data_IF_891739866789
#
_entry.id   IF_891739866789
#
_cell.length_a   1.000
_cell.length_b   1.000
_cell.length_c   1.000
_cell.angle_alpha   90.00
_cell.angle_beta   90.00
_cell.angle_gamma   90.00
#
_symmetry.space_group_name_H-M   'P 1'
#
loop_
_entity.id
_entity.type
_entity.pdbx_description
1 polymer ?
#
# COMPACT_ATOMS: atom_id res chain seq x y z
N UNK A 1 4.04 1.76 28.65
CA UNK A 1 4.12 2.95 27.67
C UNK A 1 4.03 1.63 26.52
N UNK A 2 3.98 0.40 26.31
CA UNK A 2 3.86 -0.36 25.32
C UNK A 2 2.45 -0.36 23.96
N UNK A 3 1.60 0.18 25.04
CA UNK A 3 0.39 -0.10 23.83
C UNK A 3 -0.35 1.18 23.20
N UNK A 4 -0.05 1.96 23.71
CA UNK A 4 -0.62 2.91 23.02
C UNK A 4 0.96 3.29 21.44
N UNK A 5 1.74 3.41 21.73
CA UNK A 5 2.83 2.95 21.01
C UNK A 5 2.06 1.82 19.46
N UNK A 6 1.76 0.77 19.73
CA UNK A 6 1.49 0.31 19.18
C UNK A 6 0.05 0.28 18.15
N UNK A 7 -1.17 1.00 19.14
CA UNK A 7 -2.22 1.46 18.47
C UNK A 7 -2.06 2.72 17.49
N UNK A 8 -0.90 3.75 17.53
CA UNK A 8 -0.79 4.71 16.80
C UNK A 8 0.07 3.73 15.52
N UNK A 9 0.93 3.07 15.60
CA UNK A 9 1.47 2.17 14.34
C UNK A 9 0.50 1.55 12.88
N UNK A 10 -0.70 0.89 14.53
CA UNK A 10 -2.01 0.31 13.55
C UNK A 10 -2.49 1.48 12.72
N UNK A 11 -3.04 2.41 13.86
CA UNK A 11 -3.64 3.47 13.03
C UNK A 11 -2.92 4.32 11.98
N UNK A 12 -1.56 4.22 11.35
CA UNK A 12 -1.24 5.10 10.18
C UNK A 12 -1.24 3.98 9.65
N UNK A 13 -0.68 2.71 9.80
CA UNK A 13 -0.68 1.46 8.73
C UNK A 13 -2.71 1.56 8.11
N UNK A 14 -3.38 1.86 9.04
CA UNK A 14 -5.01 1.70 8.69
C UNK A 14 -5.38 3.03 7.72
N UNK A 15 -4.58 3.89 8.23
CA UNK A 15 -5.06 5.31 7.24
C UNK A 15 -3.73 5.44 5.99
N UNK A 16 -2.70 4.64 5.70
CA UNK A 16 -2.43 4.24 4.50
C UNK A 16 -3.10 3.15 3.68
N UNK A 17 -4.08 2.28 4.22
CA UNK A 17 -5.01 1.68 3.47
C UNK A 17 -4.48 -0.04 3.52
N UNK A 18 -3.87 -0.21 4.96
CA UNK A 18 -3.06 -1.43 5.32
C UNK A 18 -3.75 -1.83 6.72
N UNK A 19 -4.59 -2.19 7.11
CA UNK A 19 -4.76 -2.20 8.62
C UNK A 19 -4.44 -3.31 8.79
N UNK A 20 -4.35 -3.51 10.13
CA UNK A 20 -3.70 -4.62 11.06
C UNK A 20 -4.17 -4.92 11.86
N UNK A 21 -5.27 -6.46 12.27
CA UNK A 21 -6.18 -6.60 13.34
C UNK A 21 -5.14 -6.31 14.64
N UNK A 22 -6.01 -5.85 15.57
CA UNK A 22 -5.64 -5.88 16.90
C UNK A 22 -5.37 -7.26 17.61
N UNK A 23 -5.68 -8.39 17.21
CA UNK A 23 -5.38 -9.67 17.18
C UNK A 23 -3.80 -10.42 16.72
N UNK A 24 -3.42 -9.55 16.05
CA UNK A 24 -2.31 -9.62 15.06
C UNK A 24 -1.31 -9.49 16.56
N UNK A 25 -0.76 -10.41 17.09
CA UNK A 25 0.81 -10.80 18.04
C UNK A 25 1.87 -10.32 17.48
N UNK A 26 1.79 -9.17 16.15
CA UNK A 26 2.99 -8.34 15.55
C UNK A 26 3.65 -7.31 17.01
N UNK A 27 4.93 -7.47 17.12
CA UNK A 27 5.62 -6.71 17.95
C UNK A 27 5.84 -4.97 17.68
N UNK A 28 5.99 -3.89 18.40
CA UNK A 28 6.33 -3.12 17.81
C UNK A 28 7.07 -2.54 16.93
N UNK A 29 7.87 -3.15 16.98
CA UNK A 29 9.19 -3.02 15.91
C UNK A 29 9.05 -3.81 14.25
N UNK A 30 7.65 -4.98 14.44
CA UNK A 30 7.39 -5.80 13.59
C UNK A 30 6.55 -4.69 12.52
N UNK A 31 5.44 -4.02 13.69
CA UNK A 31 4.66 -2.95 13.18
C UNK A 31 5.36 -1.24 12.52
N UNK A 32 6.18 -0.81 12.55
CA UNK A 32 7.50 -0.14 12.71
C UNK A 32 8.06 -0.49 11.07
N UNK A 33 8.82 -1.64 11.17
CA UNK A 33 9.05 -2.66 9.59
C UNK A 33 7.82 -2.24 8.79
N UNK A 34 7.03 -2.51 9.16
CA UNK A 34 5.42 -2.58 8.30
C UNK A 34 5.15 -1.57 7.60
N UNK A 35 5.04 -0.28 8.49
CA UNK A 35 5.30 1.11 8.44
C UNK A 35 5.99 1.41 7.68
N UNK A 36 7.30 1.33 7.73
CA UNK A 36 8.31 1.53 7.00
C UNK A 36 8.54 1.15 5.34
N UNK A 37 7.74 0.24 4.98
CA UNK A 37 7.71 -0.43 3.88
C UNK A 37 6.59 -0.06 3.46
N UNK A 38 5.35 0.24 4.16
CA UNK A 38 4.28 0.84 3.72
C UNK A 38 4.74 2.80 2.73
N UNK A 39 5.48 2.98 3.85
CA UNK A 39 6.05 4.74 3.24
C UNK A 39 6.53 4.49 2.27
N UNK A 40 7.54 3.33 2.08
CA UNK A 40 9.04 3.03 1.00
C UNK A 40 7.50 2.69 -0.62
N UNK A 41 6.55 1.66 -0.07
CA UNK A 41 5.72 1.63 -1.40
C UNK A 41 5.06 2.70 -1.66
N UNK A 42 4.61 3.45 -0.73
CA UNK A 42 3.60 4.60 -1.02
C UNK A 42 4.50 5.69 -2.38
N UNK A 43 5.83 5.80 -2.08
CA UNK A 43 6.72 6.78 -2.90
C UNK A 43 7.42 5.96 -3.77
N UNK A 44 6.52 5.14 -4.15
CA UNK A 44 7.71 4.10 -4.99
C UNK A 44 8.91 3.73 -5.13
N UNK A 45 9.47 3.64 -3.99
CA UNK A 45 10.74 3.80 -3.93
C UNK A 45 11.40 2.32 -4.44
N UNK A 46 11.55 1.45 -4.48
CA UNK A 46 11.65 0.16 -5.12
C UNK A 46 12.01 0.51 -6.47
N UNK A 47 11.68 0.97 -7.32
CA UNK A 47 11.51 1.68 -8.77
C UNK A 47 12.72 2.49 -8.99
N UNK A 48 13.25 3.13 -7.93
CA UNK A 48 14.44 3.89 -7.46
C UNK A 48 15.41 3.56 -7.17
N UNK A 49 15.14 2.11 -6.46
CA UNK A 49 16.50 1.71 -5.40
C UNK A 49 17.74 1.59 -6.34
N UNK A 50 18.01 1.63 -7.66
CA UNK A 50 19.32 1.98 -8.06
C UNK A 50 19.82 3.41 -8.22
N UNK A 51 19.27 4.47 -7.93
CA UNK A 51 19.17 5.65 -7.68
C UNK A 51 19.77 6.33 -6.75
N UNK A 52 19.70 5.24 -5.50
CA UNK A 52 19.52 5.63 -4.24
C UNK A 52 21.27 4.94 -3.71
N UNK A 53 21.60 5.57 -2.82
CA UNK A 53 21.61 6.69 -1.82
C UNK A 53 21.56 8.28 -3.15
N UNK A 54 20.78 9.10 -3.31
CA UNK A 54 20.69 10.44 -4.09
C UNK A 54 21.37 11.27 -4.09
N UNK A 55 21.55 11.97 -4.79
CA UNK A 55 22.51 13.21 -4.75
C UNK A 55 21.53 14.65 -5.45
N UNK A 56 20.70 15.20 -4.80
CA UNK A 56 19.88 15.84 -5.79
C UNK A 56 20.67 17.12 -6.48
N UNK A 57 21.46 17.48 -6.48
CA UNK A 57 22.35 18.57 -7.46
C UNK A 57 23.22 17.97 -8.57
N UNK A 58 22.93 16.36 -8.67
CA UNK A 58 23.40 15.55 -9.67
C UNK A 58 22.31 15.50 -10.71
N UNK A 59 20.66 15.31 -10.51
CA UNK A 59 19.61 15.54 -10.99
C UNK A 59 19.53 16.54 -12.32
N UNK A 60 18.70 16.10 -13.41
CA UNK A 60 18.49 17.26 -14.01
C UNK A 60 17.25 18.64 -12.62
N UNK A 61 17.16 19.47 -13.25
CA UNK A 61 16.50 21.09 -12.45
C UNK A 61 14.73 20.04 -12.89
N UNK A 62 13.85 20.16 -12.32
CA UNK A 62 11.90 19.84 -12.91
C UNK A 62 11.32 20.81 -13.57
N UNK A 63 11.81 20.12 -14.81
CA UNK A 63 11.45 21.02 -16.10
C UNK A 63 10.53 19.88 -16.73
N UNK A 64 9.01 20.20 -16.96
CA UNK A 64 8.27 19.19 -17.67
C UNK A 64 8.14 19.88 -19.27
N UNK A 65 8.18 18.54 -19.96
CA UNK A 65 7.69 18.89 -21.24
C UNK A 65 6.82 19.75 -21.68
N UNK A 66 5.52 19.73 -21.29
CA UNK A 66 4.43 20.37 -20.99
C UNK A 66 4.27 21.45 -20.28
N UNK A 67 5.19 22.19 -19.42
CA UNK A 67 5.01 23.40 -18.36
C UNK A 67 4.20 22.80 -17.10
N UNK A 68 3.29 21.82 -17.22
CA UNK A 68 3.07 21.18 -16.27
C UNK A 68 3.53 21.33 -14.62
N UNK A 69 3.18 22.20 -13.55
CA UNK A 69 3.55 22.43 -12.20
C UNK A 69 3.98 21.34 -11.62
N UNK A 70 4.88 21.37 -10.70
CA UNK A 70 5.00 20.18 -10.14
C UNK A 70 4.34 19.75 -8.92
N UNK A 71 3.69 20.63 -8.28
CA UNK A 71 2.83 20.34 -7.55
C UNK A 71 1.36 19.38 -7.93
N UNK A 72 1.21 19.44 -9.17
CA UNK A 72 0.10 18.76 -9.90
C UNK A 72 0.88 17.31 -10.12
N UNK A 73 2.17 16.86 -10.27
CA UNK A 73 2.85 16.02 -10.10
C UNK A 73 2.80 15.55 -8.83
N UNK A 74 2.35 16.50 -7.63
CA UNK A 74 2.43 15.19 -6.24
C UNK A 74 0.86 15.38 -6.03
N UNK A 75 -0.22 15.64 -7.21
CA UNK A 75 -1.55 14.86 -6.82
C UNK A 75 -1.82 13.60 -7.37
N UNK A 76 -1.31 12.17 -6.73
CA UNK A 76 -1.21 11.21 -7.59
C UNK A 76 -2.60 10.25 -7.25
N UNK A 77 -3.40 10.71 -8.01
CA UNK A 77 -5.08 10.15 -7.66
C UNK A 77 -4.79 8.79 -8.55
N UNK A 78 -6.20 7.71 -7.45
CA UNK A 78 -6.37 6.62 -8.28
C UNK A 78 -7.53 6.60 -9.09
N UNK A 79 -7.75 5.44 -9.63
CA UNK A 79 -8.79 5.79 -10.21
C UNK A 79 -10.43 5.50 -9.31
N UNK A 80 -10.54 5.19 -7.89
CA UNK A 80 -10.73 4.97 -7.29
C UNK A 80 -11.40 6.25 -6.39
N UNK A 81 -10.48 6.67 -6.24
CA UNK A 81 -10.26 8.40 -5.51
C UNK A 81 -10.78 9.07 -6.42
N UNK A 82 -10.62 9.16 -8.26
CA UNK A 82 -11.07 9.68 -9.06
C UNK A 82 -12.59 9.62 -9.12
N UNK A 83 -13.47 8.32 -9.02
CA UNK A 83 -14.45 8.34 -8.87
C UNK A 83 -15.29 8.27 -7.40
N UNK A 84 -15.00 8.66 -6.61
CA UNK A 84 -15.33 9.33 -5.23
C UNK A 84 -15.44 10.99 -5.50
N UNK A 85 -14.55 11.19 -5.85
CA UNK A 85 -14.37 12.58 -6.67
C UNK A 85 -15.58 13.00 -7.17
N UNK A 86 -15.59 12.69 -8.51
CA UNK A 86 -16.74 12.84 -9.43
C UNK A 86 -18.23 12.33 -8.81
N UNK A 87 -18.21 11.29 -8.05
CA UNK A 87 -19.62 11.42 -7.11
C UNK A 87 -19.77 12.53 -6.66
N UNK A 88 -18.60 12.61 -5.84
CA UNK A 88 -19.20 13.80 -4.56
C UNK A 88 -19.66 15.17 -5.44
N UNK A 89 -19.45 15.66 -6.52
CA UNK A 89 -19.33 16.81 -7.36
C UNK A 89 -20.40 16.30 -8.41
N UNK A 90 -21.29 15.53 -8.52
CA UNK A 90 -22.20 14.73 -8.95
C UNK A 90 -23.63 15.09 -7.47
N UNK A 91 -22.99 15.35 -6.69
CA UNK A 91 -23.86 15.43 -5.22
C UNK A 91 -23.82 17.23 -5.08
N UNK A 92 -23.08 17.75 -6.32
CA UNK A 92 -23.34 19.66 -6.11
C UNK A 92 -21.73 19.76 -4.39
N UNK A 93 -21.04 18.79 -4.58
CA UNK A 93 -19.80 19.27 -3.65
C UNK A 93 -18.76 18.91 -4.39
N UNK A 94 -17.14 18.87 -3.86
CA UNK A 94 -16.06 18.85 -4.26
C UNK A 94 -14.66 18.21 -4.34
N UNK A 95 -13.93 17.82 -4.30
CA UNK A 95 -12.84 16.97 -3.99
C UNK A 95 -12.68 16.88 -2.37
N UNK A 96 -12.76 18.37 -1.53
CA UNK A 96 -13.11 18.58 -0.32
C UNK A 96 -14.07 17.08 0.30
N UNK A 97 -15.02 17.39 -0.32
CA UNK A 97 -16.57 16.72 0.18
C UNK A 97 -15.99 15.24 0.30
N UNK A 98 -15.32 14.48 -0.85
CA UNK A 98 -15.30 13.28 -1.20
C UNK A 98 -14.03 12.74 0.01
N UNK A 99 -12.97 14.01 0.39
CA UNK A 99 -11.68 13.49 1.41
C UNK A 99 -11.49 14.83 2.08
N UNK A 100 -12.30 14.91 3.24
CA UNK A 100 -12.77 16.31 3.94
C UNK A 100 -10.65 16.25 5.24
N UNK A 101 -10.40 17.15 4.60
CA UNK A 101 -9.22 17.34 5.89
C UNK A 101 -9.26 16.91 7.35
N UNK A 102 -7.78 16.30 7.26
CA UNK A 102 -7.32 15.66 9.24
C UNK A 102 -8.77 14.65 9.62
N UNK A 103 -9.55 14.23 8.64
CA UNK A 103 -9.97 12.48 8.50
C UNK A 103 -9.18 11.55 8.25
N UNK A 104 -7.95 11.77 7.13
CA UNK A 104 -7.20 10.44 7.16
C UNK A 104 -6.10 11.32 7.11
N UNK A 105 -5.09 10.76 7.78
CA UNK A 105 -3.56 11.40 7.91
C UNK A 105 -2.53 11.22 6.76
N UNK A 106 -3.41 9.91 5.86
CA UNK A 106 -2.43 9.88 4.62
C UNK A 106 -2.51 10.54 3.65
N UNK A 107 -3.93 10.97 3.72
CA UNK A 107 -4.76 11.70 2.32
C UNK A 107 -4.34 13.22 2.80
N UNK A 108 -4.36 13.32 4.25
CA UNK A 108 -3.64 15.00 4.72
C UNK A 108 -2.05 14.81 4.31
N UNK A 109 -0.73 14.12 4.51
CA UNK A 109 0.12 13.88 3.73
C UNK A 109 0.39 14.02 2.80
N UNK A 110 -0.77 14.02 1.81
CA UNK A 110 -0.55 14.62 0.55
C UNK A 110 -0.56 16.09 0.22
N UNK A 111 -1.68 16.13 0.70
CA UNK A 111 -1.91 17.55 0.72
C UNK A 111 -0.45 18.31 1.69
N UNK A 112 0.09 17.67 2.04
CA UNK A 112 1.33 18.60 3.18
C UNK A 112 2.62 18.67 1.79
N UNK A 113 2.75 17.53 1.30
CA UNK A 113 3.78 17.23 0.08
C UNK A 113 3.63 18.23 -1.07
N UNK A 114 2.42 18.47 -1.48
CA UNK A 114 1.92 18.68 -2.84
C UNK A 114 1.86 20.88 -2.02
N UNK A 115 1.56 20.82 -1.04
CA UNK A 115 1.31 22.26 -0.01
C UNK A 115 3.00 22.61 -0.47
N UNK A 116 4.08 21.96 0.31
CA UNK A 116 5.12 22.46 0.51
C UNK A 116 5.84 22.48 -1.12
N UNK A 117 5.78 21.58 -2.00
CA UNK A 117 6.11 21.75 -3.65
C UNK A 117 5.54 23.06 -3.88
N UNK A 118 3.60 23.87 -4.12
CA UNK A 118 3.37 24.57 -4.63
C UNK A 118 4.12 26.05 -3.82
N UNK A 119 4.29 25.96 -2.32
CA UNK A 119 5.22 26.90 -1.82
C UNK A 119 6.19 27.47 -2.62
N UNK A 120 7.26 26.35 -2.91
CA UNK A 120 8.50 26.39 -3.44
C UNK A 120 8.61 26.70 -4.93
N UNK A 121 7.03 26.32 -5.59
CA UNK A 121 7.20 26.87 -7.12
C UNK A 121 7.03 28.51 -6.92
N UNK A 122 5.96 28.67 -5.79
CA UNK A 122 5.21 30.38 -5.58
C UNK A 122 6.66 31.20 -4.61
N UNK A 123 8.29 30.91 -4.91
CA UNK A 123 9.24 31.36 -4.64
C UNK A 123 9.15 31.26 -2.76
N UNK A 124 7.84 30.71 -2.27
CA UNK A 124 8.57 30.86 -0.40
C UNK A 124 9.39 29.50 -0.64
N UNK A 125 10.44 29.81 0.35
CA UNK A 125 11.67 28.81 0.85
C UNK A 125 11.24 28.00 2.09
N UNK A 126 10.60 28.05 3.04
CA UNK A 126 10.16 27.54 4.36
C UNK A 126 8.61 27.82 4.81
N UNK A 127 8.52 27.12 5.68
CA UNK A 127 7.67 26.92 6.49
C UNK A 127 7.39 26.08 7.97
N UNK A 128 6.31 26.07 8.80
CA UNK A 128 6.29 24.98 10.12
C UNK A 128 4.87 24.41 9.98
N UNK A 129 5.18 23.02 9.75
CA UNK A 129 4.46 21.75 9.82
C UNK A 129 4.29 21.58 11.32
N UNK A 130 2.77 22.08 11.88
CA UNK A 130 3.00 22.52 13.40
C UNK A 130 1.67 21.34 13.62
N UNK A 131 1.43 20.38 14.66
CA UNK A 131 0.16 19.66 15.58
C UNK A 131 -1.02 20.36 15.61
N UNK A 132 -1.83 20.52 15.78
CA UNK A 132 -3.30 20.71 15.95
C UNK A 132 -3.20 21.81 17.33
N UNK A 133 -2.45 20.80 18.40
CA UNK A 133 -2.22 21.43 19.33
C UNK A 133 -0.93 22.21 20.10
N UNK A 134 -0.07 22.59 18.82
CA UNK A 134 1.25 23.20 19.23
C UNK A 134 2.19 22.18 20.25
N UNK A 135 1.89 21.08 20.45
CA UNK A 135 3.13 20.20 20.90
C UNK A 135 4.30 20.06 20.59
N UNK A 136 4.12 19.83 19.14
CA UNK A 136 5.60 19.57 17.87
C UNK A 136 5.31 20.41 17.12
N UNK A 137 6.46 20.44 15.97
CA UNK A 137 6.59 21.09 14.88
C UNK A 137 7.57 20.11 14.43
N UNK A 138 7.97 20.86 13.04
CA UNK A 138 8.90 20.26 12.16
C UNK A 138 9.01 21.63 10.84
N UNK A 139 10.31 21.90 11.33
CA UNK A 139 11.02 23.37 10.62
C UNK A 139 11.17 22.79 9.30
N UNK A 140 10.77 23.43 8.11
CA UNK A 140 11.30 22.99 6.94
C UNK A 140 11.76 23.81 6.33
N UNK A 141 12.83 23.35 5.42
CA UNK A 141 13.60 24.95 3.96
C UNK A 141 13.91 24.14 2.58
N UNK A 142 13.03 24.19 1.94
CA UNK A 142 13.12 23.66 0.82
C UNK A 142 14.49 24.54 -0.02
N UNK A 143 15.11 23.67 -0.72
CA UNK A 143 16.01 23.87 -1.38
C UNK A 143 16.33 23.76 -2.90
N UNK A 144 16.33 22.67 -3.46
CA UNK A 144 15.80 22.34 -4.65
C UNK A 144 14.70 21.68 -5.49
N UNK A 145 14.23 21.68 -6.65
CA UNK A 145 13.30 20.93 -7.64
C UNK A 145 13.84 20.01 -8.36
N UNK A 146 13.89 18.81 -8.62
CA UNK A 146 14.68 18.14 -9.18
C UNK A 146 13.96 16.93 -9.96
N UNK A 147 14.42 16.79 -11.16
CA UNK A 147 13.39 15.77 -11.77
C UNK A 147 14.02 13.61 -11.42
N UNK A 148 13.38 13.31 -10.44
CA UNK A 148 13.83 11.92 -10.44
C UNK A 148 13.67 11.22 -12.17
N UNK A 149 12.37 11.59 -12.61
CA UNK A 149 12.55 10.92 -14.01
C UNK A 149 11.10 12.24 -14.76
N UNK A 150 10.50 11.35 -16.02
CA UNK A 150 10.22 12.68 -16.52
C UNK A 150 8.33 12.67 -15.66
N UNK A 151 8.00 12.31 -15.02
CA UNK A 151 6.74 12.23 -14.62
C UNK A 151 7.27 12.24 -12.51
N UNK A 152 8.13 11.96 -12.06
CA UNK A 152 8.52 12.36 -10.52
C UNK A 152 9.60 13.38 -10.30
N UNK A 153 8.76 14.49 -10.06
CA UNK A 153 9.70 15.54 -9.14
C UNK A 153 10.33 15.38 -7.46
N UNK A 154 11.37 15.82 -7.01
CA UNK A 154 11.84 15.93 -6.05
C UNK A 154 12.10 16.78 -5.83
N UNK A 155 11.68 17.32 -4.64
CA UNK A 155 11.64 18.57 -3.66
C UNK A 155 12.81 18.14 -2.77
N UNK A 156 14.36 18.68 -2.66
CA UNK A 156 15.36 18.53 -1.68
C UNK A 156 14.79 19.49 -0.53
N UNK A 157 15.02 19.29 0.80
CA UNK A 157 14.91 20.07 2.39
C UNK A 157 15.96 19.86 3.18
N UNK A 158 15.86 21.11 4.13
CA UNK A 158 16.43 20.84 5.08
C UNK A 158 15.04 20.46 6.49
N UNK A 159 15.54 19.91 6.74
CA UNK A 159 14.47 20.08 8.51
C UNK A 159 15.02 20.27 9.80
N UNK A 160 14.11 20.59 10.95
CA UNK A 160 14.52 19.88 12.49
C UNK A 160 12.95 19.62 13.25
N UNK A 161 13.01 19.07 13.86
CA UNK A 161 11.97 18.66 14.71
C UNK A 161 12.16 18.68 16.14
N UNK A 162 10.77 19.04 16.44
CA UNK A 162 10.66 19.76 18.02
C UNK A 162 9.18 19.08 18.31
N UNK A 163 9.59 17.99 19.74
CA UNK A 163 8.50 16.74 19.41
C UNK A 163 8.25 17.45 20.83
N UNK A 164 8.21 18.51 21.83
CA UNK A 164 7.58 19.33 22.96
C UNK A 164 7.66 21.02 22.75
N UNK A 165 7.09 21.24 23.42
CA UNK A 165 6.59 23.03 23.67
C UNK A 165 8.23 23.46 23.68
N UNK A 166 8.82 22.70 24.91
CA UNK A 166 10.27 22.71 25.79
C UNK A 166 11.12 23.13 24.31
N UNK A 167 11.43 22.53 23.27
CA UNK A 167 12.23 22.14 22.32
C UNK A 167 11.75 22.87 21.20
N UNK A 168 10.57 23.40 21.18
CA UNK A 168 10.13 24.06 20.19
C UNK A 168 10.73 26.04 20.36
N UNK A 169 10.88 25.80 21.50
CA UNK A 169 11.50 27.59 22.11
C UNK A 169 13.32 27.27 22.07
N UNK A 170 13.79 26.32 22.48
CA UNK A 170 15.14 26.06 22.35
C UNK A 170 16.08 25.49 21.41
N UNK A 171 17.28 25.17 21.53
CA UNK A 171 18.31 24.72 20.77
C UNK A 171 18.06 24.52 19.24
N UNK A 172 18.11 23.82 18.42
CA UNK A 172 18.60 23.96 16.98
C UNK A 172 17.30 24.82 16.52
N UNK A 173 16.14 23.99 16.87
CA UNK A 173 14.39 24.48 16.40
C UNK A 173 14.70 26.01 16.16
N UNK A 174 14.87 26.60 17.56
CA UNK A 174 14.73 28.35 16.91
C UNK A 174 15.95 29.07 15.91
N UNK A 175 17.19 28.40 16.73
CA UNK A 175 18.14 28.56 15.06
C UNK A 175 17.82 28.38 13.98
N UNK A 176 17.15 27.18 13.68
CA UNK A 176 16.72 26.87 12.23
C UNK A 176 15.81 28.01 12.10
N UNK A 177 14.15 28.69 12.72
CA UNK A 177 13.66 29.36 12.47
C UNK A 177 14.01 30.94 12.21
N UNK A 178 15.12 31.29 12.99
CA UNK A 178 15.46 32.48 12.58
C UNK A 178 16.48 32.44 11.94
N UNK A 179 17.42 31.61 11.51
CA UNK A 179 18.55 31.27 10.42
C UNK A 179 17.48 31.27 9.05
N UNK A 180 16.53 30.17 8.60
CA UNK A 180 16.13 30.03 7.76
C UNK A 180 14.55 30.89 6.98
N UNK A 181 13.96 31.10 8.41
CA UNK A 181 12.46 31.19 7.78
C UNK A 181 12.03 32.86 7.90
N UNK A 182 12.77 33.60 8.56
CA UNK A 182 13.17 34.69 8.27
C UNK A 182 11.82 35.89 8.46
N UNK A 183 10.80 35.70 9.29
CA UNK A 183 9.56 36.47 9.15
C UNK A 183 8.40 35.86 7.94
N UNK A 184 8.70 35.09 7.28
CA UNK A 184 7.96 34.64 6.03
C UNK A 184 6.72 33.07 6.62
N UNK A 185 6.63 33.03 7.83
CA UNK A 185 6.13 31.62 8.63
C UNK A 185 4.86 31.40 8.04
N UNK A 186 4.89 30.36 7.10
CA UNK A 186 3.80 29.69 6.62
C UNK A 186 3.82 28.51 7.59
N UNK A 187 2.36 28.91 8.43
CA UNK A 187 1.66 27.28 9.03
C UNK A 187 1.39 26.82 8.33
N UNK A 188 1.50 25.05 8.45
CA UNK A 188 0.63 24.01 7.82
C UNK A 188 0.52 23.30 9.35
N UNK A 189 -0.66 23.28 9.83
CA UNK A 189 -1.53 22.86 10.56
C UNK A 189 -1.63 21.05 10.65
N UNK A 190 -1.42 20.34 11.21
CA UNK A 190 -1.93 18.87 10.74
C UNK A 190 -2.46 18.46 12.04
N UNK A 191 -3.10 17.33 12.14
CA UNK A 191 -3.22 16.20 12.88
C UNK A 191 -1.95 15.55 13.81
N UNK A 192 -1.99 14.98 14.82
CA UNK A 192 -0.86 14.51 15.89
C UNK A 192 -0.27 12.96 14.67
N UNK A 193 -1.30 12.13 13.63
CA UNK A 193 -1.47 11.58 13.15
C UNK A 193 -0.53 11.39 11.77
N UNK A 194 -1.09 13.03 10.99
CA UNK A 194 -0.16 13.14 9.69
C UNK A 194 0.97 13.69 10.12
N UNK A 195 1.81 14.20 11.10
CA UNK A 195 2.64 14.80 11.82
C UNK A 195 3.40 13.60 12.15
N UNK A 196 3.23 12.55 12.63
CA UNK A 196 3.79 11.42 12.54
C UNK A 196 4.36 10.95 11.39
N UNK A 197 3.48 11.25 10.64
CA UNK A 197 3.59 10.25 8.67
C UNK A 197 4.91 11.70 8.36
N UNK A 198 4.39 12.55 8.45
CA UNK A 198 5.60 13.59 8.04
C UNK A 198 6.87 13.25 8.76
N UNK A 199 6.93 13.41 9.68
CA UNK A 199 8.40 13.14 9.99
C UNK A 199 9.04 11.55 9.91
N UNK A 200 8.17 10.54 10.06
CA UNK A 200 8.98 9.08 9.59
C UNK A 200 8.97 9.16 8.05
N UNK A 201 8.48 9.88 7.07
CA UNK A 201 8.79 9.84 5.96
C UNK A 201 10.09 11.02 5.56
N UNK A 202 9.82 12.16 6.38
CA UNK A 202 11.74 12.91 6.48
C UNK A 202 12.43 11.68 6.73
N UNK A 203 12.49 11.13 7.78
CA UNK A 203 13.95 10.19 8.18
C UNK A 203 14.27 9.18 7.39
N UNK A 204 13.15 8.69 6.84
CA UNK A 204 13.58 7.54 6.18
C UNK A 204 13.70 7.88 4.66
N UNK A 205 13.36 8.70 4.45
CA UNK A 205 14.50 9.51 3.32
C UNK A 205 15.35 10.41 2.98
N UNK A 206 15.62 10.84 4.59
CA UNK A 206 17.53 11.39 5.35
C UNK A 206 18.18 10.15 4.71
N UNK A 207 17.75 8.80 5.10
CA UNK A 207 18.43 7.86 5.58
C UNK A 207 19.19 7.45 3.75
N UNK A 208 18.56 7.94 2.67
CA UNK A 208 18.36 7.81 1.26
C UNK A 208 19.12 9.40 0.52
N UNK A 209 19.89 10.36 1.42
CA UNK A 209 20.47 11.20 0.82
C UNK A 209 21.64 10.42 0.60
N UNK A 210 22.20 11.04 -0.36
CA UNK A 210 23.76 10.63 -0.79
C UNK A 210 24.81 11.80 0.28
N UNK A 211 25.57 11.25 0.70
CA UNK A 211 26.55 12.10 1.78
C UNK A 211 27.22 12.82 1.26
N UNK A 212 27.29 13.10 -0.30
CA UNK A 212 28.28 13.98 -1.09
C UNK A 212 27.28 15.30 -1.66
N UNK A 213 25.94 14.93 -0.91
CA UNK A 213 25.01 15.91 -1.03
C UNK A 213 25.71 17.00 0.28
N UNK A 214 26.26 16.87 1.29
CA UNK A 214 26.47 17.91 2.03
C UNK A 214 27.17 18.68 1.65
N UNK A 215 28.49 18.11 0.76
CA UNK A 215 29.49 19.11 0.10
C UNK A 215 28.96 20.38 -0.21
N UNK A 216 27.96 20.02 -0.74
CA UNK A 216 27.17 21.61 -1.23
C UNK A 216 26.55 22.19 -0.82
N UNK A 217 26.49 21.72 0.24
CA UNK A 217 25.53 22.71 1.64
C UNK A 217 26.52 24.06 1.94
N UNK A 218 25.96 25.46 1.99
CA UNK A 218 26.40 26.07 2.98
C UNK A 218 26.71 25.62 4.55
N UNK A 219 27.94 26.12 5.43
CA UNK A 219 28.14 25.96 6.54
C UNK A 219 26.74 25.70 7.52
N UNK A 220 26.02 26.54 7.15
CA UNK A 220 25.10 27.32 8.20
C UNK A 220 23.71 26.50 7.79
N UNK A 221 23.88 25.36 6.60
CA UNK A 221 22.74 24.36 6.39
C UNK A 221 23.46 22.96 6.91
N UNK A 222 24.61 23.00 6.84
CA UNK A 222 25.20 20.97 7.25
C UNK A 222 24.50 20.62 8.76
N UNK A 223 24.75 21.52 9.75
CA UNK A 223 23.95 21.55 11.23
C UNK A 223 22.36 20.95 10.82
N UNK A 224 22.13 20.99 9.75
CA UNK A 224 20.88 20.32 10.13
C UNK A 224 20.03 19.10 9.16
N UNK A 225 18.97 18.81 9.65
CA UNK A 225 18.77 17.12 8.83
C UNK A 225 18.35 17.96 7.26
N UNK A 226 19.25 16.50 6.50
CA UNK A 226 18.72 16.36 5.08
C UNK A 226 17.66 15.53 4.79
N UNK A 227 16.51 15.67 3.38
CA UNK A 227 15.50 14.98 3.24
C UNK A 227 15.42 15.32 2.10
N UNK A 228 14.41 15.04 1.83
CA UNK A 228 13.67 15.03 0.31
C UNK A 228 12.49 14.65 0.12
N UNK A 229 11.17 15.06 -0.72
CA UNK A 229 10.05 14.44 -0.71
C UNK A 229 9.90 14.05 -2.06
N UNK A 230 8.87 13.61 -2.50
CA UNK A 230 8.55 12.71 -3.91
C UNK A 230 7.06 12.52 -3.58
N UNK A 231 6.24 12.19 -4.64
CA UNK A 231 5.09 11.98 -5.36
C UNK A 231 4.43 10.53 -3.73
N UNK A 232 3.74 10.69 -3.08
CA UNK A 232 3.47 9.17 -2.57
C UNK A 232 1.78 9.00 -3.01
N UNK A 233 1.31 8.10 -3.64
CA UNK A 233 0.16 7.33 -3.90
C UNK A 233 -0.22 6.00 -3.08
N UNK A 234 -1.34 5.76 -3.34
CA UNK A 234 -2.31 4.88 -2.92
C UNK A 234 -1.49 3.48 -2.95
N UNK A 235 -1.79 2.52 -1.44
CA UNK A 235 -0.81 1.45 -1.97
C UNK A 235 -1.59 0.38 -2.73
N UNK A 236 -0.86 -0.96 -3.86
CA UNK A 236 -1.60 -1.52 -4.49
C UNK A 236 -2.09 -2.66 -3.43
N UNK A 237 -2.70 -3.76 -4.16
CA UNK A 237 -3.22 -4.77 -3.50
C UNK A 237 -2.05 -5.59 -2.84
N UNK A 238 -1.35 -5.60 -3.88
CA UNK A 238 0.19 -6.74 -3.62
C UNK A 238 1.02 -6.28 -2.55
N UNK A 239 0.98 -5.02 -2.82
CA UNK A 239 1.71 -4.25 -1.22
C UNK A 239 0.87 -4.05 -0.20
N UNK A 240 -0.33 -3.83 0.10
CA UNK A 240 -1.20 -4.12 1.34
C UNK A 240 -0.73 -6.09 1.56
N UNK A 241 -1.23 -6.73 0.44
CA UNK A 241 -1.04 -7.71 0.98
C UNK A 241 0.47 -8.10 1.31
N UNK A 242 1.62 -7.84 1.31
CA UNK A 242 2.72 -7.68 2.04
C UNK A 242 3.10 -7.29 2.95
N UNK A 243 2.41 -6.14 3.34
CA UNK A 243 2.86 -4.98 4.41
C UNK A 243 1.80 -5.73 5.28
N UNK A 244 0.37 -6.41 4.85
CA UNK A 244 -0.35 -7.02 6.36
C UNK A 244 -0.72 -8.70 6.39
N UNK A 245 0.11 -9.38 5.57
CA UNK A 245 0.72 -10.83 5.69
C UNK A 245 1.76 -10.97 6.66
N UNK A 246 1.05 -12.16 7.48
CA UNK A 246 2.17 -12.50 8.59
C UNK A 246 2.69 -13.84 8.31
N UNK A 247 4.36 -13.99 7.70
CA UNK A 247 4.96 -14.77 7.05
C UNK A 247 5.64 -15.64 8.08
N UNK A 248 5.67 -15.46 9.46
CA UNK A 248 5.98 -16.47 10.73
C UNK A 248 5.05 -16.25 10.98
N UNK A 249 5.67 -16.86 12.31
CA UNK A 249 4.83 -17.72 13.94
C UNK A 249 3.68 -17.42 14.26
N UNK A 250 2.13 -17.58 13.92
CA UNK A 250 1.42 -17.10 14.74
C UNK A 250 1.37 -16.54 15.82
N UNK A 251 2.19 -16.96 16.74
CA UNK A 251 2.42 -16.68 18.13
C UNK A 251 3.57 -15.59 18.65
N UNK A 252 4.58 -15.62 17.69
CA UNK A 252 5.66 -14.98 18.48
C UNK A 252 6.15 -14.25 16.70
N UNK A 253 5.43 -14.06 15.99
CA UNK A 253 6.23 -13.60 14.69
C UNK A 253 7.65 -13.95 13.92
N UNK A 254 7.93 -14.74 14.29
CA UNK A 254 9.47 -15.15 13.89
C UNK A 254 9.31 -16.48 12.97
N UNK A 255 10.63 -16.10 11.75
CA UNK A 255 10.31 -17.16 11.03
C UNK A 255 9.88 -18.68 10.92
N UNK A 256 9.20 -18.77 10.27
CA UNK A 256 8.54 -20.44 10.31
C UNK A 256 8.41 -21.16 9.37
N UNK A 257 9.42 -22.49 9.32
CA UNK A 257 9.17 -23.39 8.25
C UNK A 257 8.11 -24.22 8.45
N UNK A 258 7.15 -24.19 9.87
CA UNK A 258 6.16 -25.52 10.08
C UNK A 258 4.90 -25.09 9.97
N UNK A 259 4.34 -25.78 9.45
CA UNK A 259 2.58 -25.39 9.25
C UNK A 259 1.85 -26.24 9.95
N UNK A 260 0.64 -26.24 10.75
CA UNK A 260 -0.13 -27.16 11.20
C UNK A 260 -0.57 -28.11 10.56
N UNK A 261 0.05 -29.39 10.73
CA UNK A 261 -0.35 -30.75 9.89
C UNK A 261 -1.70 -30.82 9.97
N UNK A 262 -2.86 -30.18 10.75
CA UNK A 262 -4.09 -30.37 10.40
C UNK A 262 -4.77 -29.93 9.26
N UNK A 263 -4.69 -28.35 9.45
CA UNK A 263 -5.64 -27.47 8.51
C UNK A 263 -4.29 -26.66 7.41
N UNK A 264 -3.28 -26.93 7.97
CA UNK A 264 -2.19 -26.67 6.57
C UNK A 264 -2.43 -24.97 6.29
N UNK A 265 -2.91 -24.61 7.65
CA UNK A 265 -2.90 -22.45 7.66
C UNK A 265 -2.22 -21.97 8.32
N UNK A 266 -2.32 -22.55 9.70
CA UNK A 266 -1.48 -22.03 10.85
C UNK A 266 0.25 -22.10 10.42
N UNK A 267 1.28 -21.11 10.90
CA UNK A 267 2.67 -21.30 10.70
C UNK A 267 3.22 -21.05 12.42
N UNK A 268 4.07 -22.02 13.06
CA UNK A 268 4.30 -22.10 13.96
C UNK A 268 6.01 -22.56 13.86
N UNK A 269 7.21 -21.31 14.25
CA UNK A 269 7.93 -21.93 14.53
C UNK A 269 8.84 -23.09 15.60
N UNK A 270 7.73 -23.43 16.02
CA UNK A 270 8.09 -24.78 17.40
C UNK A 270 6.83 -25.30 17.57
N UNK A 271 7.13 -26.36 17.98
CA UNK A 271 5.50 -27.12 18.65
C UNK A 271 5.28 -26.54 20.11
N UNK A 272 6.24 -25.56 20.79
CA UNK A 272 5.82 -25.32 21.75
C UNK A 272 4.64 -23.87 21.26
N UNK A 273 5.08 -22.77 20.58
CA UNK A 273 4.05 -22.15 19.81
C UNK A 273 2.77 -23.05 19.58
N UNK A 274 2.94 -23.88 19.02
CA UNK A 274 1.66 -24.64 18.35
C UNK A 274 0.85 -24.91 19.68
N UNK A 275 1.51 -25.45 20.64
CA UNK A 275 0.73 -25.92 21.96
C UNK A 275 0.27 -24.97 22.88
N UNK A 276 0.87 -23.62 22.49
CA UNK A 276 0.62 -22.19 23.58
C UNK A 276 -0.98 -22.02 22.40
N UNK A 277 -0.86 -21.82 21.20
CA UNK A 277 -1.84 -21.73 20.33
C UNK A 277 -2.56 -22.09 20.43
N UNK A 278 -3.17 -23.66 20.74
CA UNK A 278 -3.48 -24.81 20.52
C UNK A 278 -5.41 -24.41 21.51
N UNK A 279 -5.23 -23.95 22.07
CA UNK A 279 -6.69 -23.47 22.68
C UNK A 279 -7.70 -22.60 22.09
N UNK A 280 -7.06 -21.69 20.93
CA UNK A 280 -7.40 -21.36 20.44
C UNK A 280 -7.75 -21.52 19.00
N UNK A 281 -6.50 -22.09 18.29
CA UNK A 281 -6.71 -22.68 17.08
C UNK A 281 -7.46 -23.99 17.26
N UNK A 282 -7.68 -24.90 18.01
CA UNK A 282 -8.33 -26.51 17.76
C UNK A 282 -9.45 -26.40 17.07
N UNK A 283 -10.75 -24.89 17.76
CA UNK A 283 -11.45 -24.39 16.73
C UNK A 283 -11.79 -24.80 15.22
N UNK A 284 -10.86 -23.65 15.46
CA UNK A 284 -10.30 -22.78 13.62
C UNK A 284 -9.91 -24.26 12.79
N UNK A 285 -8.92 -25.06 13.54
CA UNK A 285 -8.57 -26.22 12.61
C UNK A 285 -9.50 -26.95 12.51
N UNK A 286 -9.85 -27.79 13.10
CA UNK A 286 -11.39 -28.48 13.23
C UNK A 286 -12.03 -28.20 12.15
N UNK A 287 -12.78 -27.20 12.39
CA UNK A 287 -13.56 -26.46 11.21
C UNK A 287 -12.83 -26.49 10.01
N UNK A 288 -11.77 -26.15 9.67
CA UNK A 288 -10.75 -26.85 8.31
C UNK A 288 -10.84 -27.53 7.93
N UNK A 289 -10.13 -28.53 8.86
CA UNK A 289 -10.41 -29.80 8.61
C UNK A 289 -11.99 -30.80 7.99
N UNK A 290 -13.00 -30.20 8.71
CA UNK A 290 -14.50 -31.11 8.29
C UNK A 290 -15.25 -29.78 6.78
N UNK A 291 -14.33 -29.17 6.48
CA UNK A 291 -14.64 -28.25 4.98
C UNK A 291 -14.58 -28.97 4.03
N UNK A 292 -15.60 -29.27 2.65
CA UNK A 292 -15.62 -29.46 1.33
C UNK A 292 -14.63 -28.67 0.53
N UNK A 293 -13.50 -29.74 0.12
CA UNK A 293 -12.56 -29.08 -0.73
C UNK A 293 -12.89 -29.47 -2.56
N UNK A 294 -13.17 -28.84 -3.67
CA UNK A 294 -13.82 -29.23 -4.46
C UNK A 294 -12.49 -28.69 -5.30
N UNK A 295 -11.87 -29.58 -6.02
CA UNK A 295 -11.44 -29.17 -7.29
C UNK A 295 -11.21 -28.21 -8.67
N UNK A 296 -10.93 -27.45 -8.89
CA UNK A 296 -10.95 -26.76 -10.24
C UNK A 296 -9.77 -25.96 -10.83
N UNK A 297 -10.22 -26.44 -11.77
CA UNK A 297 -8.95 -26.19 -13.18
C UNK A 297 -9.54 -24.71 -13.35
N UNK A 298 -8.28 -23.62 -13.65
CA UNK A 298 -8.59 -22.33 -13.86
C UNK A 298 -7.37 -22.17 -15.06
N UNK A 299 -7.63 -20.82 -15.83
CA UNK A 299 -6.64 -20.53 -16.89
C UNK A 299 -6.47 -19.24 -16.96
N UNK A 300 -4.99 -18.74 -17.86
CA UNK A 300 -4.47 -17.71 -17.72
C UNK A 300 -5.71 -16.68 -17.85
N UNK A 301 -6.72 -16.60 -18.95
CA UNK A 301 -7.17 -15.88 -20.18
C UNK A 301 -8.55 -16.19 -19.73
N UNK A 302 -9.71 -15.18 -19.85
CA UNK A 302 -10.88 -15.70 -20.18
C UNK A 302 -11.36 -16.24 -21.76
N UNK A 303 -11.88 -17.31 -21.53
CA UNK A 303 -12.92 -17.95 -22.98
C UNK A 303 -13.76 -17.09 -23.54
N UNK A 304 -13.93 -16.83 -24.96
CA UNK A 304 -15.62 -16.77 -25.55
C UNK A 304 -15.73 -17.55 -27.14
N UNK A 305 -16.71 -18.34 -26.90
CA UNK A 305 -17.17 -18.74 -28.22
C UNK A 305 -16.01 -19.60 -28.63
N UNK A 306 -14.80 -20.11 -27.92
CA UNK A 306 -13.75 -21.00 -28.26
C UNK A 306 -12.40 -20.28 -28.07
N UNK A 307 -12.34 -19.35 -27.97
CA UNK A 307 -11.36 -17.96 -28.29
C UNK A 307 -11.11 -17.55 -27.02
N UNK A 308 -9.73 -17.54 -26.62
CA UNK A 308 -9.08 -17.16 -25.39
C UNK A 308 -9.50 -15.13 -26.11
N UNK A 309 -9.46 -14.63 -24.74
CA UNK A 309 -9.97 -13.03 -24.65
C UNK A 309 -8.09 -12.42 -23.97
N UNK A 310 -7.91 -11.22 -24.90
CA UNK A 310 -7.22 -10.37 -23.97
C UNK A 310 -7.68 -10.11 -22.66
N UNK A 311 -7.03 -9.73 -21.71
CA UNK A 311 -7.98 -9.08 -20.84
C UNK A 311 -6.69 -8.58 -19.47
N UNK A 312 -7.04 -7.44 -19.17
CA UNK A 312 -6.20 -6.82 -18.20
C UNK A 312 -6.53 -6.57 -17.48
N UNK A 313 -6.30 -6.63 -15.79
CA UNK A 313 -6.87 -6.61 -14.27
C UNK A 313 -6.50 -5.47 -14.06
N UNK A 314 -7.19 -3.97 -14.43
CA UNK A 314 -6.91 -3.02 -13.18
C UNK A 314 -7.47 -2.82 -12.24
N UNK A 315 -6.85 -2.67 -10.90
CA UNK A 315 -7.17 -2.37 -9.96
C UNK A 315 -7.87 -0.70 -9.58
N UNK A 316 -8.77 -0.51 -8.58
CA UNK A 316 -9.49 1.00 -8.22
C UNK A 316 -8.26 1.36 -7.54
N UNK A 317 -7.03 1.10 -7.26
CA UNK A 317 -5.70 1.53 -6.34
C UNK A 317 -4.93 2.17 -7.33
N UNK A 318 -4.90 2.00 -9.07
CA UNK A 318 -4.26 2.14 -10.53
C UNK A 318 -4.69 3.74 -10.31
N UNK A 319 -2.70 4.17 -10.51
CA UNK A 319 -3.05 5.48 -11.34
C UNK A 319 -3.09 5.49 -12.58
N UNK A 320 -3.29 6.37 -13.46
CA UNK A 320 -2.70 6.28 -14.79
C UNK A 320 -1.80 6.14 -15.51
N UNK A 321 -0.49 6.48 -14.84
CA UNK A 321 0.77 5.61 -14.54
C UNK A 321 0.99 4.27 -14.74
N UNK A 322 0.04 3.50 -14.07
CA UNK A 322 -0.26 1.83 -13.24
C UNK A 322 -0.58 1.39 -14.70
N UNK A 323 -1.75 1.95 -15.19
CA UNK A 323 -2.70 1.98 -16.37
C UNK A 323 -1.97 1.81 -17.41
N UNK A 324 -1.25 2.36 -17.92
CA UNK A 324 -0.56 2.44 -18.72
C UNK A 324 0.85 1.53 -19.14
N UNK A 325 0.94 1.25 -18.35
CA UNK A 325 2.10 0.23 -17.94
C UNK A 325 1.56 -1.45 -17.73
N UNK A 326 -0.07 -1.88 -17.77
CA UNK A 326 -0.60 -2.67 -17.17
C UNK A 326 -0.32 -3.52 -18.85
N UNK A 327 -0.18 -4.93 -18.58
CA UNK A 327 0.11 -5.66 -19.60
C UNK A 327 -1.12 -6.59 -19.46
N UNK A 328 -1.65 -6.33 -20.98
CA UNK A 328 -2.89 -7.31 -21.42
C UNK A 328 -2.36 -8.86 -21.51
N UNK A 329 -2.97 -9.80 -20.81
CA UNK A 329 -2.83 -11.36 -20.75
C UNK A 329 -3.72 -12.07 -21.82
N UNK A 330 -3.88 -13.62 -21.97
CA UNK A 330 -4.49 -13.72 -22.79
C UNK A 330 -3.94 -13.86 -24.59
N UNK A 331 -5.06 -14.33 -25.67
CA UNK A 331 -4.58 -15.02 -26.88
C UNK A 331 -4.18 -16.31 -26.76
N UNK A 332 -4.05 -16.74 -27.74
CA UNK A 332 -3.61 -18.34 -28.24
C UNK A 332 -2.60 -18.49 -28.51
N UNK A 333 -1.81 -17.85 -27.35
CA UNK A 333 -0.37 -18.05 -27.45
C UNK A 333 0.11 -18.83 -25.93
N UNK A 334 0.94 -20.11 -25.92
CA UNK A 334 1.22 -20.95 -25.34
C UNK A 334 1.73 -20.08 -24.37
N UNK A 335 1.32 -20.20 -22.67
CA UNK A 335 1.39 -19.16 -21.43
C UNK A 335 1.90 -20.56 -20.14
N UNK A 336 3.16 -20.49 -19.97
CA UNK A 336 3.55 -20.80 -18.51
C UNK A 336 2.70 -21.20 -17.92
N UNK A 337 2.48 -22.46 -17.08
CA UNK A 337 1.76 -21.84 -15.44
C UNK A 337 2.18 -21.11 -14.29
N UNK A 338 1.91 -20.96 -13.42
CA UNK A 338 2.28 -19.92 -12.23
C UNK A 338 2.68 -20.28 -11.17
N UNK A 339 3.86 -20.06 -10.76
CA UNK A 339 4.71 -20.79 -10.05
C UNK A 339 3.71 -21.03 -8.80
N UNK A 340 4.56 -22.46 -8.19
CA UNK A 340 3.52 -23.23 -6.92
C UNK A 340 4.38 -22.71 -5.99
N UNK A 341 4.44 -21.07 -5.42
CA UNK A 341 4.73 -20.32 -3.86
C UNK A 341 4.21 -20.76 -2.77
N UNK A 342 3.05 -21.57 -2.84
CA UNK A 342 2.32 -21.99 -1.46
C UNK A 342 2.78 -23.24 -1.36
N UNK A 343 3.79 -24.26 -2.06
CA UNK A 343 3.68 -25.72 -1.86
C UNK A 343 1.97 -26.38 -1.63
N UNK A 344 2.43 -27.18 -0.55
CA UNK A 344 1.02 -27.92 0.40
C UNK A 344 0.09 -27.22 1.03
N UNK A 345 0.39 -26.14 0.86
CA UNK A 345 0.32 -25.41 2.43
C UNK A 345 -1.54 -25.18 1.66
N UNK A 346 -2.67 -24.98 2.44
CA UNK A 346 -3.21 -23.81 2.18
C UNK A 346 -3.01 -22.59 2.13
N UNK A 347 -3.76 -21.90 1.16
CA UNK A 347 -3.85 -20.27 0.89
C UNK A 347 -4.61 -19.24 0.39
N UNK A 348 -5.14 -18.22 1.12
CA UNK A 348 -6.20 -17.51 0.61
C UNK A 348 -5.93 -16.78 -0.68
N UNK A 349 -6.76 -17.33 -1.26
CA UNK A 349 -7.55 -16.60 -2.18
C UNK A 349 -8.80 -15.67 -2.28
N UNK A 350 -9.14 -15.10 -3.44
CA UNK A 350 -10.13 -14.08 -3.54
C UNK A 350 -10.73 -14.58 -5.13
N UNK A 351 -11.41 -14.64 -5.13
CA UNK A 351 -12.66 -15.32 -6.41
C UNK A 351 -13.80 -13.61 -6.73
N UNK A 352 -14.00 -13.61 -7.36
CA UNK A 352 -13.96 -12.74 -7.69
C UNK A 352 -15.07 -12.51 -9.14
N UNK A 353 -16.33 -12.71 -9.09
CA UNK A 353 -17.55 -12.52 -9.88
C UNK A 353 -17.58 -11.26 -10.81
N UNK A 354 -17.19 -10.44 -12.00
CA UNK A 354 -17.84 -9.07 -12.74
C UNK A 354 -18.29 -9.31 -13.78
N UNK A 355 -18.69 -8.67 -14.39
CA UNK A 355 -19.51 -8.24 -15.42
C UNK A 355 -19.03 -6.73 -15.73
N UNK A 356 -18.20 -6.31 -16.75
CA UNK A 356 -17.55 -5.12 -17.36
C UNK A 356 -18.43 -4.50 -18.04
N UNK A 357 -18.97 -3.47 -17.76
CA UNK A 357 -19.98 -2.18 -18.37
C UNK A 357 -19.64 -2.36 -19.55
N UNK A 358 -18.69 -2.23 -20.08
CA UNK A 358 -17.82 -1.89 -21.92
C UNK A 358 -18.24 -2.81 -22.68
N UNK A 359 -18.53 -4.58 -22.25
CA UNK A 359 -18.43 -5.41 -23.06
C UNK A 359 -19.87 -6.13 -22.63
N UNK A 360 -20.82 -6.09 -22.07
CA UNK A 360 -21.67 -6.41 -22.12
C UNK A 360 -22.47 -7.32 -22.44
N UNK A 361 -21.84 -7.49 -23.70
CA UNK A 361 -22.10 -8.77 -24.59
C UNK A 361 -21.27 -10.00 -24.21
N UNK A 362 -20.49 -10.26 -23.12
CA UNK A 362 -19.64 -10.62 -22.58
C UNK A 362 -20.26 -11.70 -21.73
N UNK A 363 -20.39 -13.19 -21.17
CA UNK A 363 -20.52 -13.37 -19.62
C UNK A 363 -20.14 -12.64 -18.50
N UNK A 364 -20.12 -13.10 -17.15
CA UNK A 364 -19.73 -12.78 -16.49
C UNK A 364 -18.66 -13.42 -16.07
N UNK A 365 -17.39 -12.47 -15.60
CA UNK A 365 -16.38 -13.29 -15.97
C UNK A 365 -15.56 -13.15 -14.19
N UNK A 366 -14.85 -14.39 -13.83
CA UNK A 366 -14.91 -15.44 -12.26
C UNK A 366 -13.10 -15.54 -12.35
N UNK A 367 -12.38 -14.16 -12.12
CA UNK A 367 -10.97 -14.04 -11.64
C UNK A 367 -10.98 -15.11 -10.35
N UNK A 368 -9.91 -15.31 -10.38
CA UNK A 368 -9.08 -16.31 -9.20
C UNK A 368 -7.63 -15.80 -8.84
N UNK A 369 -7.55 -15.40 -7.78
CA UNK A 369 -6.05 -14.98 -7.32
C UNK A 369 -5.73 -14.88 -5.90
N UNK A 370 -4.82 -15.26 -5.53
CA UNK A 370 -4.25 -14.90 -4.37
C UNK A 370 -3.40 -13.68 -3.96
N UNK A 371 -3.44 -13.68 -2.58
CA UNK A 371 -3.16 -12.41 -2.23
C UNK A 371 -1.72 -11.10 -2.66
N UNK A 372 -1.09 -12.37 -3.14
CA UNK A 372 0.66 -12.10 -3.13
C UNK A 372 0.27 -11.30 -4.88
N UNK A 373 -0.80 -12.24 -5.14
CA UNK A 373 -0.75 -12.42 -7.04
C UNK A 373 0.35 -12.97 -7.58
N UNK A 374 0.72 -14.38 -6.81
CA UNK A 374 1.85 -15.13 -7.05
C UNK A 374 1.12 -16.01 -8.41
N UNK A 375 -0.39 -16.31 -7.99
CA UNK A 375 -1.21 -16.61 -9.25
C UNK A 375 -2.23 -16.16 -9.36
N UNK A 376 -2.58 -15.99 -10.62
CA UNK A 376 -3.58 -15.08 -10.81
C UNK A 376 -4.56 -16.08 -12.35
N UNK A 377 -5.78 -15.70 -12.64
CA UNK A 377 -6.41 -17.08 -13.41
C UNK A 377 -7.87 -16.77 -13.94
N UNK A 378 -8.54 -17.67 -14.13
CA UNK A 378 -10.16 -17.70 -14.22
C UNK A 378 -10.70 -18.93 -14.24
N UNK A 379 -11.92 -18.92 -13.37
CA UNK A 379 -12.71 -19.93 -13.39
C UNK A 379 -13.90 -20.25 -14.58
N UNK A 380 -13.92 -21.40 -15.20
CA UNK A 380 -14.95 -21.42 -16.09
C UNK A 380 -15.44 -22.51 -15.77
N UNK A 381 -17.48 -22.41 -16.15
CA UNK A 381 -17.81 -23.78 -16.07
C UNK A 381 -17.72 -24.88 -17.23
N UNK A 382 -17.28 -24.70 -18.16
CA UNK A 382 -17.17 -25.17 -19.26
C UNK A 382 -15.51 -26.07 -18.68
N UNK A 383 -14.55 -26.03 -17.93
CA UNK A 383 -13.56 -26.87 -17.70
C UNK A 383 -13.71 -26.99 -16.35
N UNK A 384 -14.96 -26.57 -15.85
CA UNK A 384 -15.45 -27.36 -14.39
C UNK A 384 -16.88 -28.15 -14.12
N UNK A 385 -17.47 -28.75 -14.92
CA UNK A 385 -18.76 -28.91 -14.82
C UNK A 385 -19.20 -30.15 -14.26
N UNK A 386 -18.74 -30.62 -13.30
CA UNK A 386 -18.58 -31.64 -12.25
C UNK A 386 -18.72 -30.28 -10.68
N UNK A 387 -17.63 -29.28 -10.79
CA UNK A 387 -17.39 -28.65 -9.61
C UNK A 387 -18.06 -27.24 -9.45
N UNK A 388 -18.90 -27.28 -10.72
CA UNK A 388 -19.96 -25.64 -11.02
C UNK A 388 -20.82 -25.19 -10.12
N UNK A 389 -21.48 -26.72 -9.94
CA UNK A 389 -22.85 -25.89 -9.11
C UNK A 389 -22.28 -25.90 -7.67
N UNK A 390 -21.76 -26.68 -7.51
CA UNK A 390 -21.05 -25.95 -6.22
C UNK A 390 -20.22 -24.76 -5.43
N UNK A 391 -20.07 -24.27 -6.99
CA UNK A 391 -18.96 -23.08 -6.91
C UNK A 391 -20.56 -21.81 -6.98
N UNK A 392 -21.79 -22.38 -7.55
CA UNK A 392 -22.86 -21.58 -7.68
C UNK A 392 -23.62 -21.67 -6.80
N UNK A 393 -23.67 -22.32 -5.70
CA UNK A 393 -24.10 -22.33 -4.56
C UNK A 393 -23.77 -21.01 -3.73
N UNK A 394 -22.06 -20.57 -3.57
CA UNK A 394 -21.74 -19.75 -3.10
C UNK A 394 -21.41 -18.43 -3.53
N UNK A 395 -21.78 -18.33 -4.76
CA UNK A 395 -21.76 -16.90 -5.91
C UNK A 395 -23.28 -17.83 -6.86
N UNK A 396 -23.75 -16.91 -6.84
CA UNK A 396 -25.43 -17.15 -7.64
C UNK A 396 -25.61 -16.45 -8.62
N UNK A 397 -25.68 -17.21 -10.40
CA UNK A 397 -25.39 -16.60 -11.28
C UNK A 397 -25.84 -15.52 -11.25
N UNK A 398 -26.96 -14.60 -11.02
CA UNK A 398 -27.27 -13.45 -11.08
C UNK A 398 -26.50 -12.65 -9.79
N UNK A 399 -25.75 -12.60 -9.12
CA UNK A 399 -24.89 -12.42 -8.33
C UNK A 399 -23.45 -11.37 -9.76
N UNK A 400 -23.75 -10.17 -9.55
CA UNK A 400 -22.50 -9.82 -10.36
C UNK A 400 -21.99 -8.68 -9.67
N UNK A 401 -20.71 -8.54 -9.78
CA UNK A 401 -19.25 -7.42 -8.90
C UNK A 401 -19.38 -7.85 -7.29
N UNK A 402 -19.57 -9.28 -7.32
CA UNK A 402 -19.30 -9.92 -6.02
C UNK A 402 -18.04 -10.41 -5.91
N UNK A 403 -17.56 -10.98 -4.58
CA UNK A 403 -15.79 -11.26 -4.38
C UNK A 403 -16.48 -12.12 -2.93
N UNK A 404 -15.68 -13.30 -3.10
CA UNK A 404 -15.24 -14.19 -2.08
C UNK A 404 -14.14 -14.25 -1.63
N UNK A 405 -13.39 -14.41 -0.69
CA UNK A 405 -12.65 -15.06 0.00
C UNK A 405 -12.79 -16.55 1.01
N UNK A 406 -11.54 -17.73 0.21
CA UNK A 406 -11.90 -18.95 0.08
C UNK A 406 -10.09 -19.31 0.18
N UNK A 407 -9.87 -20.52 0.89
CA UNK A 407 -8.75 -21.37 1.35
C UNK A 407 -8.84 -22.26 0.06
N UNK A 408 -7.49 -21.83 -0.81
CA UNK A 408 -7.13 -22.90 -1.70
C UNK A 408 -6.07 -23.61 -1.68
N UNK A 409 -5.88 -25.31 -2.01
CA UNK A 409 -4.41 -25.71 -2.16
C UNK A 409 -4.06 -25.93 -3.85
N UNK A 410 -2.89 -26.10 -3.70
CA UNK A 410 -2.44 -26.56 -5.13
C UNK A 410 -2.42 -27.90 -5.27
N UNK A 411 -3.41 -28.53 -6.66
CA UNK A 411 -3.49 -29.57 -6.87
C UNK A 411 -2.21 -30.04 -8.34
N UNK A 412 -2.11 -28.63 -8.91
CA UNK A 412 -1.41 -29.33 -10.39
C UNK A 412 -0.61 -27.67 -10.62
N UNK A 413 -0.10 -27.76 -11.67
CA UNK A 413 0.08 -26.48 -12.59
C UNK A 413 -1.16 -25.55 -12.58
N UNK A 414 -2.48 -26.00 -12.94
CA UNK A 414 -3.64 -25.22 -13.75
C UNK A 414 -4.60 -25.63 -12.48
N UNK A 415 -4.30 -26.57 -11.58
CA UNK A 415 -5.65 -27.03 -10.69
C UNK A 415 -5.36 -26.38 -9.32
N UNK A 416 -6.36 -25.92 -8.43
CA UNK A 416 -6.71 -25.67 -7.46
C UNK A 416 -7.77 -26.24 -6.70
N UNK A 417 -7.57 -26.95 -5.48
CA UNK A 417 -8.52 -27.81 -4.13
C UNK A 417 -9.06 -26.65 -3.94
N UNK A 418 -10.42 -26.14 -3.90
CA UNK A 418 -10.74 -25.37 -2.87
C UNK A 418 -12.33 -25.31 -1.83
N UNK A 419 -11.84 -25.03 -0.61
CA UNK A 419 -12.49 -25.12 0.52
C UNK A 419 -13.45 -23.83 -0.05
N UNK A 420 -15.05 -24.64 -0.57
CA UNK A 420 -15.93 -23.54 -0.82
C UNK A 420 -17.17 -23.07 0.92
N UNK A 421 -17.12 -23.85 1.38
CA UNK A 421 -18.13 -23.97 2.79
C UNK A 421 -17.69 -23.43 3.88
N UNK A 422 -16.33 -22.78 3.98
CA UNK A 422 -15.20 -22.13 5.28
C UNK A 422 -14.72 -20.79 4.83
N UNK A 423 -15.37 -19.93 4.77
CA UNK A 423 -14.79 -18.76 4.64
C UNK A 423 -13.66 -18.12 5.78
N UNK A 424 -12.89 -17.55 5.52
CA UNK A 424 -12.05 -16.91 6.66
C UNK A 424 -12.99 -16.19 7.62
N UNK A 425 -12.34 -16.26 8.50
CA UNK A 425 -13.08 -16.00 10.38
C UNK A 425 -13.06 -14.62 10.32
N UNK A 426 -11.83 -14.06 9.59
CA UNK A 426 -11.52 -12.42 9.77
C UNK A 426 -12.07 -12.11 8.74
N UNK A 427 -11.86 -11.03 8.63
CA UNK A 427 -12.58 -9.50 7.54
C UNK A 427 -11.02 -9.46 6.92
N UNK A 428 -10.38 -10.15 6.08
CA UNK A 428 -8.85 -10.10 5.91
C UNK A 428 -8.19 -8.76 4.81
N UNK A 429 -7.64 -8.16 5.36
CA UNK A 429 -7.06 -7.14 4.49
C UNK A 429 -6.58 -7.46 3.17
N UNK A 430 -7.40 -7.27 1.94
CA UNK A 430 -6.78 -7.22 0.11
C UNK A 430 -6.60 -5.93 -0.24
#
# INVERSE_FOLDING_TARGET
>A
MSTSRMDELRGLLAAMGAPISEDSRFSGETLERKLRLAIGYAQNMPSFACRMPINPIQLPVWNTRNGMPAHKAFAHVSLGEAAEIERAEMGGGDASTAFPMSQNAFMDLRQTLMSLTKMYEEGRRGTLIQDEKQQSSIAVQMLGLYALDTETPLLSLLYEIAISPEEMTTGKMVSFVQSKLRGNENVIVCTPQEFTLVRRLLDINSSKVAPEYEASLSPDQRDFRRSFIIPVGPLDQVQIGKITHNTGCVVCGSESTKNCSGCKIEKYCSSACQKANWKDHKVACRDMQGGTWTDFVFTDAPSFNGQKLYAAIVSSSATPRKIAKTKMHGGDGEVDPPPNKHGDRAFLIKIQRTKDSLTPQLPPQQSVYDRLRTMSGYLEPESNVSAWSAFEREIPPQAVNVKIYRWARRIGDWGLSICLDRPPKEKIPW
#
